data_IF_551639166438
#
_entry.id   IF_551639166438
#
_cell.length_a   1.000
_cell.length_b   1.000
_cell.length_c   1.000
_cell.angle_alpha   90.00
_cell.angle_beta   90.00
_cell.angle_gamma   90.00
#
_symmetry.space_group_name_H-M   'P 1'
#
loop_
_entity.id
_entity.type
_entity.pdbx_description
1 polymer ?
#
# COMPACT_ATOMS: atom_id res chain seq x y z
N UNK A 1 -9.96 -14.94 23.58
CA UNK A 1 -8.37 -15.32 23.15
C UNK A 1 -7.90 -14.84 21.74
N UNK A 2 -7.17 -14.32 21.64
CA UNK A 2 -6.82 -13.48 19.71
C UNK A 2 -6.20 -14.69 19.60
N UNK A 3 -6.33 -15.15 17.80
CA UNK A 3 -6.08 -16.18 16.88
C UNK A 3 -4.90 -15.39 16.52
N UNK A 4 -3.70 -15.69 16.83
CA UNK A 4 -2.68 -14.84 15.46
C UNK A 4 -2.52 -16.18 14.35
N UNK A 5 -2.23 -15.71 13.54
CA UNK A 5 -1.74 -16.20 12.57
C UNK A 5 -0.31 -15.90 11.36
N UNK A 6 0.66 -16.40 11.10
CA UNK A 6 1.39 -16.52 10.27
C UNK A 6 1.47 -16.67 9.26
N UNK A 7 1.80 -15.38 7.91
CA UNK A 7 1.69 -15.48 6.88
C UNK A 7 2.73 -15.42 6.48
N UNK A 8 3.20 -16.39 4.99
CA UNK A 8 4.15 -16.22 4.48
C UNK A 8 4.24 -16.53 2.74
N UNK A 9 4.16 -15.67 2.30
CA UNK A 9 3.56 -15.25 1.06
C UNK A 9 5.10 -15.31 0.26
N UNK A 10 5.14 -16.23 -0.76
CA UNK A 10 6.17 -16.71 -1.95
C UNK A 10 6.06 -15.28 -2.72
N UNK A 11 7.58 -14.63 -2.86
CA UNK A 11 7.84 -13.79 -3.80
C UNK A 11 9.49 -13.69 -3.90
N UNK A 12 10.01 -13.22 -5.19
CA UNK A 12 10.98 -12.57 -5.37
C UNK A 12 11.50 -11.56 -4.55
N UNK A 13 12.18 -11.78 -3.03
CA UNK A 13 12.08 -10.46 -2.30
C UNK A 13 13.55 -9.97 -2.52
N UNK A 14 14.65 -10.44 -2.98
CA UNK A 14 15.55 -9.49 -3.51
C UNK A 14 15.28 -8.68 -4.41
N UNK A 15 14.51 -9.25 -5.64
CA UNK A 15 14.20 -8.23 -7.07
C UNK A 15 13.45 -7.03 -6.58
N UNK A 16 12.23 -7.60 -5.88
CA UNK A 16 11.67 -6.21 -5.04
C UNK A 16 11.91 -5.16 -4.28
N UNK A 17 13.57 -5.91 -3.38
CA UNK A 17 14.36 -4.83 -3.04
C UNK A 17 15.32 -4.14 -3.85
N UNK A 18 15.35 -4.48 -4.57
CA UNK A 18 16.88 -3.95 -5.25
C UNK A 18 15.45 -2.84 -6.34
N UNK A 19 14.34 -3.31 -6.94
CA UNK A 19 13.26 -2.63 -7.64
C UNK A 19 12.85 -1.24 -6.84
N UNK A 20 12.22 -1.31 -5.17
CA UNK A 20 12.07 -0.47 -5.04
C UNK A 20 13.48 0.60 -4.15
N UNK A 21 14.31 0.03 -4.10
CA UNK A 21 15.51 0.71 -3.08
C UNK A 21 14.98 0.43 -1.65
N UNK A 22 14.52 -0.91 -0.99
CA UNK A 22 14.57 -1.09 -0.06
C UNK A 22 15.24 -2.29 0.79
N UNK A 23 14.56 -2.51 2.12
CA UNK A 23 15.49 -4.12 2.25
C UNK A 23 14.62 -5.04 2.11
N UNK A 24 15.61 -6.20 1.86
CA UNK A 24 14.16 -7.42 1.92
C UNK A 24 13.57 -8.17 2.90
N UNK A 25 13.82 -7.14 4.00
CA UNK A 25 12.34 -7.92 5.62
C UNK A 25 11.62 -6.64 5.32
N UNK A 26 11.61 -5.20 4.89
CA UNK A 26 10.54 -4.32 3.75
C UNK A 26 9.69 -5.17 3.07
N UNK A 27 10.15 -5.61 1.67
CA UNK A 27 9.53 -6.65 0.68
C UNK A 27 8.94 -7.51 1.05
N UNK A 28 9.07 -8.15 2.14
CA UNK A 28 8.42 -9.39 2.81
C UNK A 28 7.12 -8.83 3.61
N UNK A 29 6.94 -7.83 4.38
CA UNK A 29 6.30 -7.19 4.83
C UNK A 29 5.32 -6.46 3.90
N UNK A 30 6.05 -5.74 2.98
CA UNK A 30 4.70 -5.33 1.85
C UNK A 30 4.34 -6.63 1.19
N UNK A 31 4.82 -7.31 0.56
CA UNK A 31 4.03 -8.56 0.53
C UNK A 31 3.07 -8.94 1.13
N UNK A 32 3.26 -9.11 1.87
CA UNK A 32 2.54 -10.02 3.26
C UNK A 32 1.13 -8.90 3.22
N UNK A 33 0.93 -7.46 2.77
CA UNK A 33 -0.12 -6.74 2.70
C UNK A 33 -0.43 -6.65 1.50
N UNK A 34 -0.50 -7.42 0.71
CA UNK A 34 -1.07 -7.69 -0.91
C UNK A 34 -0.86 -6.51 -1.29
N UNK A 35 0.30 -6.15 -1.35
CA UNK A 35 0.70 -4.89 -1.70
C UNK A 35 1.61 -5.64 -2.88
N UNK A 36 1.53 -5.40 -4.44
CA UNK A 36 2.26 -6.06 -5.37
C UNK A 36 2.50 -5.52 -6.41
N UNK A 37 3.74 -5.69 -7.32
CA UNK A 37 4.34 -4.51 -7.98
C UNK A 37 4.91 -3.71 -7.51
N UNK A 38 6.17 -3.14 -8.64
CA UNK A 38 6.92 -2.21 -8.16
C UNK A 38 6.43 -0.67 -8.25
N UNK A 39 5.52 -0.33 -8.53
CA UNK A 39 4.36 0.75 -8.54
C UNK A 39 3.76 1.13 -7.15
N UNK A 40 3.30 -0.12 -7.35
CA UNK A 40 1.75 0.07 -5.80
C UNK A 40 2.78 -0.48 -4.88
N UNK A 41 4.17 -0.86 -4.63
CA UNK A 41 5.22 -0.80 -3.37
C UNK A 41 5.50 0.59 -2.91
N UNK A 42 6.17 1.63 -4.73
CA UNK A 42 6.66 2.98 -4.11
C UNK A 42 5.55 3.60 -3.53
N UNK A 43 4.18 3.84 -4.54
CA UNK A 43 3.24 4.89 -4.25
C UNK A 43 3.02 4.10 -2.60
N UNK A 44 2.96 2.92 -1.88
CA UNK A 44 2.56 2.62 -0.59
C UNK A 44 3.88 3.57 0.46
N UNK A 45 5.12 3.28 -0.16
CA UNK A 45 5.96 3.43 0.68
C UNK A 45 6.11 5.41 0.46
N UNK A 46 5.70 5.91 -0.40
CA UNK A 46 6.12 7.21 -0.64
C UNK A 46 5.04 8.24 -1.49
N UNK A 47 4.25 7.45 -1.45
CA UNK A 47 2.98 8.27 -2.06
C UNK A 47 2.76 9.61 -1.03
N UNK A 48 2.11 10.56 -2.35
CA UNK A 48 1.87 11.74 -1.87
C UNK A 48 0.63 12.24 -2.37
N UNK A 49 0.35 13.67 -1.81
CA UNK A 49 -1.09 14.64 -2.00
C UNK A 49 -2.07 14.43 -3.78
N UNK A 50 -0.39 13.65 -4.43
CA UNK A 50 -1.18 14.21 -5.90
C UNK A 50 -1.64 12.12 -6.25
N UNK A 51 -1.11 11.65 -5.58
CA UNK A 51 -1.77 10.21 -5.55
C UNK A 51 -2.83 9.72 -4.95
N UNK A 52 -3.72 10.42 -4.16
CA UNK A 52 -4.57 10.74 -3.52
C UNK A 52 -6.46 10.04 -5.21
N UNK A 53 -6.89 9.61 -4.67
CA UNK A 53 -8.23 9.69 -5.33
C UNK A 53 -8.81 10.77 -5.79
N UNK A 54 -9.75 10.94 -6.46
CA UNK A 54 -10.67 11.93 -6.76
C UNK A 54 -11.52 11.76 -5.12
N UNK A 55 -11.54 13.12 -4.71
CA UNK A 55 -12.09 13.41 -3.24
C UNK A 55 -14.08 12.81 -3.64
N UNK A 56 -14.61 13.02 -5.22
CA UNK A 56 -15.91 12.40 -5.44
C UNK A 56 -16.40 11.65 -5.23
N UNK A 57 -15.56 10.59 -4.80
CA UNK A 57 -15.64 9.08 -4.92
C UNK A 57 -16.23 8.78 -3.43
N UNK A 58 -16.40 9.60 -2.47
CA UNK A 58 -16.42 9.18 -1.23
C UNK A 58 -17.77 9.54 -0.96
N UNK A 59 -19.02 8.80 -0.78
CA UNK A 59 -20.21 9.14 -0.20
C UNK A 59 -20.53 10.56 0.09
N UNK A 60 -21.43 11.09 -0.68
CA UNK A 60 -22.01 12.58 -0.26
C UNK A 60 -20.82 13.37 -0.13
N UNK A 61 -19.46 13.53 -0.42
CA UNK A 61 -18.63 14.45 -0.61
C UNK A 61 -18.98 15.84 -0.90
N UNK A 62 -20.09 16.19 -1.97
CA UNK A 62 -20.55 17.38 -2.18
C UNK A 62 -21.67 17.42 -1.68
N UNK A 63 -22.25 17.08 -0.79
CA UNK A 63 -22.98 17.64 -0.16
C UNK A 63 -22.91 17.52 1.43
N UNK A 64 -21.12 17.33 1.92
CA UNK A 64 -20.13 17.79 3.18
C UNK A 64 -19.58 18.69 2.79
N UNK A 65 -19.40 19.17 1.06
CA UNK A 65 -18.55 20.48 1.30
C UNK A 65 -19.72 21.49 1.18
N UNK A 66 -20.78 21.14 0.48
CA UNK A 66 -21.45 22.44 0.59
C UNK A 66 -22.07 22.99 2.00
N UNK A 67 -21.98 22.76 2.81
CA UNK A 67 -22.18 22.91 4.78
C UNK A 67 -20.93 23.56 5.22
N UNK A 68 -19.73 23.93 4.67
CA UNK A 68 -18.48 24.17 5.11
C UNK A 68 -18.67 25.99 4.48
#
# INVERSE_FOLDING_TARGET
MAKWMVYTKKADFRAIAQECGISQVLARLIRNRDIIGVEETRRFLKGNLADLHDPRLLPDMEKAVGIL
#
